data_IF_134585725780
#
_entry.id   IF_134585725780
#
_cell.length_a   1.000
_cell.length_b   1.000
_cell.length_c   1.000
_cell.angle_alpha   90.00
_cell.angle_beta   90.00
_cell.angle_gamma   90.00
#
_symmetry.space_group_name_H-M   'P 1'
#
loop_
_entity.id
_entity.type
_entity.pdbx_description
1 polymer ?
#
# COMPACT_ATOMS: atom_id res chain seq x y z
N UNK A 1 -8.19 -22.09 -17.32
CA UNK A 1 -8.56 -23.52 -16.18
C UNK A 1 -7.41 -24.50 -16.72
N UNK A 2 -7.50 -25.42 -17.84
CA UNK A 2 -6.37 -26.29 -18.20
C UNK A 2 -4.99 -26.03 -17.94
N UNK A 3 -4.54 -24.46 -18.93
CA UNK A 3 -3.19 -24.27 -18.67
C UNK A 3 -2.77 -23.89 -17.54
N UNK A 4 -3.39 -23.55 -16.48
CA UNK A 4 -2.98 -23.19 -15.34
C UNK A 4 -2.65 -24.28 -14.26
N UNK A 5 -3.48 -25.79 -14.87
CA UNK A 5 -3.00 -26.88 -13.99
C UNK A 5 -1.60 -27.83 -14.78
N UNK A 6 -1.52 -27.31 -16.11
CA UNK A 6 -0.76 -28.03 -16.37
C UNK A 6 0.78 -26.81 -16.35
N UNK A 7 0.62 -25.57 -16.16
CA UNK A 7 1.45 -24.80 -15.70
C UNK A 7 2.17 -24.69 -14.08
N UNK A 8 1.17 -25.31 -13.35
CA UNK A 8 1.17 -25.16 -11.94
C UNK A 8 2.75 -25.02 -11.76
N UNK A 9 3.01 -27.04 -12.12
CA UNK A 9 4.35 -27.75 -11.40
C UNK A 9 5.90 -26.27 -12.28
N UNK A 10 5.70 -25.84 -13.27
CA UNK A 10 6.25 -24.62 -14.01
C UNK A 10 6.34 -23.76 -13.35
N UNK A 11 5.16 -23.10 -12.77
CA UNK A 11 5.57 -21.91 -11.76
C UNK A 11 5.85 -22.13 -10.43
N UNK A 12 5.32 -23.09 -10.06
CA UNK A 12 6.17 -23.91 -8.77
C UNK A 12 7.39 -24.58 -8.71
N UNK A 13 8.16 -24.74 -9.58
CA UNK A 13 9.40 -24.90 -9.49
C UNK A 13 10.95 -24.29 -10.35
N UNK A 14 10.22 -23.31 -11.37
CA UNK A 14 10.79 -23.10 -12.41
C UNK A 14 10.81 -21.53 -12.33
N UNK A 15 9.31 -20.77 -13.10
CA UNK A 15 9.08 -19.82 -13.04
C UNK A 15 8.83 -18.60 -12.26
N UNK A 16 8.23 -19.29 -10.99
CA UNK A 16 7.95 -18.61 -10.06
C UNK A 16 9.21 -17.44 -8.82
N UNK A 17 10.02 -18.29 -8.94
CA UNK A 17 11.13 -17.45 -8.55
C UNK A 17 11.74 -15.90 -9.33
N UNK A 18 11.46 -15.76 -10.26
CA UNK A 18 11.70 -14.67 -11.30
C UNK A 18 10.42 -13.22 -11.20
N UNK A 19 9.24 -14.33 -11.15
CA UNK A 19 8.13 -13.61 -10.91
C UNK A 19 8.08 -12.32 -9.78
N UNK A 20 8.12 -13.70 -8.36
CA UNK A 20 8.63 -12.95 -7.22
C UNK A 20 9.51 -11.80 -7.12
N UNK A 21 10.64 -12.29 -7.51
CA UNK A 21 12.01 -11.14 -7.79
C UNK A 21 11.32 -9.56 -8.24
N UNK A 22 10.28 -9.76 -9.73
CA UNK A 22 10.08 -8.95 -9.97
C UNK A 22 8.61 -7.97 -9.37
N UNK A 23 8.26 -8.81 -9.03
CA UNK A 23 7.02 -8.33 -7.94
C UNK A 23 7.86 -7.67 -6.61
N UNK A 24 8.86 -8.34 -5.96
CA UNK A 24 9.79 -7.29 -5.05
C UNK A 24 10.64 -6.38 -4.98
N UNK A 25 10.86 -6.13 -6.65
CA UNK A 25 11.54 -5.20 -7.43
C UNK A 25 10.65 -3.54 -7.29
N UNK A 26 9.91 -4.17 -8.28
CA UNK A 26 8.59 -3.18 -8.10
C UNK A 26 8.21 -2.89 -6.91
N UNK A 27 7.53 -3.16 -5.71
CA UNK A 27 7.35 -3.07 -4.74
C UNK A 27 8.64 -1.83 -3.96
N UNK A 28 9.70 -2.74 -3.91
CA UNK A 28 10.96 -1.88 -3.37
C UNK A 28 11.22 -0.36 -4.26
N UNK A 29 11.39 -0.40 -5.30
CA UNK A 29 11.02 0.65 -6.10
C UNK A 29 10.65 1.74 -6.03
N UNK A 30 9.07 1.46 -5.79
CA UNK A 30 7.69 2.53 -5.66
C UNK A 30 7.73 2.77 -3.90
N UNK A 31 8.34 1.92 -3.30
CA UNK A 31 8.25 2.34 -1.77
C UNK A 31 9.07 3.28 -1.34
N UNK A 32 10.23 3.63 -2.44
CA UNK A 32 11.63 4.16 -2.14
C UNK A 32 11.03 5.63 -2.45
N UNK A 33 10.04 6.44 -2.22
CA UNK A 33 9.85 7.60 -2.71
C UNK A 33 8.24 7.59 -2.02
N UNK A 34 7.95 8.71 -2.42
CA UNK A 34 6.05 9.45 -1.97
C UNK A 34 5.09 8.61 -2.53
N UNK A 35 4.21 7.76 -1.66
CA UNK A 35 3.09 7.12 -2.61
C UNK A 35 1.71 8.13 -1.73
N UNK A 36 0.54 8.36 -2.46
CA UNK A 36 0.02 9.05 -1.82
C UNK A 36 -1.22 7.84 -1.18
N UNK A 37 -1.79 7.64 -0.01
CA UNK A 37 -2.18 6.36 0.84
C UNK A 37 -3.52 6.00 -0.11
N UNK A 38 -4.26 7.37 -0.22
CA UNK A 38 -6.07 6.89 -0.87
C UNK A 38 -5.73 7.43 -2.23
N UNK A 39 -5.13 7.74 -3.07
CA UNK A 39 -5.48 7.60 -4.97
C UNK A 39 -4.14 6.72 -4.83
N UNK A 40 -3.38 6.12 -4.46
CA UNK A 40 -1.77 5.26 -4.88
C UNK A 40 -0.85 5.53 -5.63
N UNK A 41 -1.13 7.08 -5.96
CA UNK A 41 -0.06 7.49 -6.73
C UNK A 41 1.23 7.75 -6.26
N UNK A 42 1.91 7.43 -6.88
CA UNK A 42 4.09 7.33 -6.10
C UNK A 42 4.54 7.88 -7.05
N UNK A 43 5.97 8.72 -6.56
CA UNK A 43 6.58 9.22 -7.35
C UNK A 43 7.41 8.48 -8.04
N UNK A 44 7.38 7.44 -7.71
CA UNK A 44 8.63 6.06 -8.88
C UNK A 44 7.71 5.47 -9.27
N UNK A 45 6.39 5.76 -10.13
CA UNK A 45 5.49 4.74 -11.13
C UNK A 45 6.32 4.38 -12.19
N UNK A 46 5.60 3.10 -12.74
CA UNK A 46 5.73 2.32 -13.71
C UNK A 46 4.43 2.79 -14.90
N UNK A 47 3.66 3.45 -14.33
CA UNK A 47 2.03 3.81 -15.27
C UNK A 47 2.40 5.77 -15.24
N UNK A 48 2.23 5.71 -16.69
CA UNK A 48 1.97 7.48 -16.20
C UNK A 48 0.19 7.87 -15.44
N UNK A 49 -0.75 7.62 -15.48
CA UNK A 49 -1.59 7.49 -14.38
C UNK A 49 -1.87 7.37 -13.37
N UNK A 50 -0.80 6.59 -12.37
CA UNK A 50 -0.24 6.64 -11.47
C UNK A 50 0.62 7.36 -11.03
N UNK A 51 1.31 8.20 -11.70
CA UNK A 51 2.44 9.17 -11.08
C UNK A 51 2.10 10.31 -10.45
N UNK A 52 2.47 10.48 -9.38
CA UNK A 52 2.32 11.22 -8.25
C UNK A 52 2.78 12.56 -9.25
N UNK A 53 1.70 13.55 -9.77
CA UNK A 53 2.27 14.79 -9.90
C UNK A 53 2.64 16.41 -9.12
N UNK A 54 2.47 16.11 -7.89
CA UNK A 54 2.57 17.09 -7.08
C UNK A 54 4.18 17.15 -6.19
N UNK A 55 4.82 18.04 -6.34
CA UNK A 55 6.11 18.05 -5.31
C UNK A 55 5.83 17.94 -4.15
N UNK A 56 6.37 16.44 -3.89
CA UNK A 56 6.16 16.05 -2.77
C UNK A 56 7.51 16.28 -2.14
N UNK A 57 8.09 17.59 -0.98
CA UNK A 57 9.18 17.25 -0.07
C UNK A 57 9.26 15.76 0.77
N UNK A 58 10.23 15.78 1.26
CA UNK A 58 9.98 13.93 1.84
C UNK A 58 11.84 13.91 2.52
N UNK A 59 11.36 13.80 4.03
CA UNK A 59 12.87 13.21 4.23
C UNK A 59 12.50 11.31 4.44
N UNK A 60 14.17 10.70 4.82
CA UNK A 60 13.99 9.34 5.10
C UNK A 60 14.23 9.20 6.64
N UNK A 61 13.28 8.70 7.43
CA UNK A 61 13.46 8.51 8.66
C UNK A 61 13.77 6.88 9.10
N UNK A 62 14.76 6.83 9.78
CA UNK A 62 15.40 5.67 10.23
C UNK A 62 14.60 5.16 11.51
N UNK A 63 13.92 3.97 11.62
CA UNK A 63 13.54 3.61 12.73
C UNK A 63 14.32 2.23 13.64
N UNK A 64 14.14 2.58 14.27
CA UNK A 64 14.65 1.05 15.57
C UNK A 64 13.45 0.32 15.99
N UNK A 65 13.08 -0.71 15.53
CA UNK A 65 12.13 -0.87 16.23
C UNK A 65 12.49 -2.54 16.79
N UNK A 66 11.78 -2.01 17.97
CA UNK A 66 12.21 -3.30 19.20
C UNK A 66 10.50 -3.97 19.25
N UNK A 67 11.30 -5.57 19.60
CA UNK A 67 10.38 -6.60 20.01
C UNK A 67 10.70 -6.67 21.51
N UNK A 68 9.68 -7.27 22.24
CA UNK A 68 9.58 -7.69 23.46
C UNK A 68 10.42 -8.62 23.95
N UNK A 69 10.71 -10.05 22.92
CA UNK A 69 11.49 -10.99 23.09
C UNK A 69 12.64 -10.94 21.75
N UNK A 70 13.37 -10.04 21.60
CA UNK A 70 14.64 -9.96 21.04
C UNK A 70 15.31 -8.85 21.04
N UNK A 71 16.85 -9.64 21.63
CA UNK A 71 17.91 -9.02 21.90
C UNK A 71 18.30 -7.71 20.48
N UNK A 72 17.76 -8.27 19.64
CA UNK A 72 18.29 -7.69 17.90
C UNK A 72 16.78 -6.67 17.70
N UNK A 73 17.56 -5.27 17.18
CA UNK A 73 16.86 -4.18 17.06
C UNK A 73 16.75 -4.03 15.36
N UNK A 74 15.54 -3.82 14.84
CA UNK A 74 14.92 -4.50 13.34
C UNK A 74 15.75 -2.89 12.74
N UNK A 75 16.45 -2.62 11.91
CA UNK A 75 16.42 -1.05 11.41
C UNK A 75 15.68 -1.23 10.13
N UNK A 76 14.27 0.24 10.00
CA UNK A 76 13.79 0.14 8.94
C UNK A 76 13.84 1.74 8.57
N UNK A 77 13.32 1.80 7.23
CA UNK A 77 14.18 3.09 7.11
C UNK A 77 12.29 3.48 6.15
N UNK A 78 12.05 4.23 6.47
CA UNK A 78 10.77 4.85 6.04
C UNK A 78 10.55 6.74 5.55
N UNK A 79 9.74 7.00 4.73
CA UNK A 79 9.98 8.44 4.87
C UNK A 79 8.66 8.79 5.34
N UNK A 80 9.11 10.42 6.05
CA UNK A 80 8.58 11.15 6.74
C UNK A 80 7.10 11.45 6.40
N UNK A 81 6.76 11.58 5.05
CA UNK A 81 5.59 11.45 4.28
C UNK A 81 4.39 10.29 4.32
N UNK A 82 5.29 9.14 4.72
CA UNK A 82 4.49 8.20 4.73
C UNK A 82 3.27 8.10 5.91
N UNK A 83 1.87 7.71 5.93
CA UNK A 83 0.97 7.60 6.98
C UNK A 83 1.60 6.78 7.77
N UNK A 84 0.57 6.38 9.22
CA UNK A 84 0.73 5.33 10.03
C UNK A 84 0.75 4.36 9.74
N UNK A 85 -0.24 3.84 8.62
CA UNK A 85 -0.60 2.70 8.36
C UNK A 85 0.20 2.46 7.18
N UNK A 86 0.87 3.17 6.60
CA UNK A 86 2.14 2.96 5.61
C UNK A 86 3.20 2.18 6.41
N UNK A 87 3.42 2.92 7.50
CA UNK A 87 4.64 2.58 8.24
C UNK A 87 4.46 1.20 8.74
N UNK A 88 3.03 0.95 9.14
CA UNK A 88 3.29 0.13 10.17
C UNK A 88 3.48 -0.89 8.98
N UNK A 89 3.10 -0.99 7.92
CA UNK A 89 3.20 -1.93 7.03
C UNK A 89 4.34 -2.01 6.37
N UNK A 90 5.49 -1.26 6.47
CA UNK A 90 6.87 -1.31 6.20
C UNK A 90 7.48 -1.89 7.51
N UNK A 91 7.43 -1.66 8.29
CA UNK A 91 7.65 -2.53 9.59
C UNK A 91 7.17 -4.02 9.91
N UNK A 92 6.44 -4.42 9.47
CA UNK A 92 5.67 -5.51 9.24
C UNK A 92 7.02 -6.41 7.74
N UNK A 93 6.65 -5.64 6.86
CA UNK A 93 7.77 -6.35 5.47
C UNK A 93 9.06 -6.54 6.24
N UNK A 94 9.54 -5.88 7.17
CA UNK A 94 10.99 -6.13 7.22
C UNK A 94 11.19 -7.15 8.68
N UNK A 95 9.82 -7.06 9.95
CA UNK A 95 9.56 -8.18 10.83
C UNK A 95 9.70 -9.49 9.74
N UNK A 96 8.52 -9.50 9.85
CA UNK A 96 8.11 -10.89 8.51
C UNK A 96 8.89 -11.39 7.16
N UNK A 97 9.68 -10.41 6.84
CA UNK A 97 10.36 -11.06 5.46
C UNK A 97 10.02 -12.42 5.24
N UNK A 98 10.08 -13.51 5.92
CA UNK A 98 10.48 -14.61 5.73
C UNK A 98 8.90 -15.10 6.25
N UNK A 99 7.57 -15.06 6.78
CA UNK A 99 6.70 -15.25 6.35
C UNK A 99 5.67 -15.01 5.87
N UNK A 100 4.93 -15.68 5.57
CA UNK A 100 3.85 -15.74 4.17
C UNK A 100 2.50 -14.46 4.70
N UNK A 101 2.15 -14.10 3.69
CA UNK A 101 1.90 -12.60 3.96
C UNK A 101 0.30 -13.08 5.33
N UNK A 102 -0.06 -13.93 4.83
CA UNK A 102 -2.02 -14.00 5.65
C UNK A 102 -1.40 -15.08 7.05
N UNK A 103 -0.22 -15.28 7.36
CA UNK A 103 0.23 -15.60 8.72
C UNK A 103 0.53 -14.53 9.77
N UNK A 104 1.10 -13.22 9.02
CA UNK A 104 1.30 -12.09 9.44
C UNK A 104 0.23 -11.10 10.45
N UNK A 105 0.20 -10.37 10.79
CA UNK A 105 -0.59 -9.87 12.19
C UNK A 105 -1.28 -8.92 10.98
N UNK A 106 -2.79 -8.27 10.85
CA UNK A 106 -2.88 -7.69 10.14
C UNK A 106 -2.91 -5.72 10.71
N UNK A 107 -2.43 -5.37 9.97
CA UNK A 107 -2.36 -3.61 9.95
C UNK A 107 -3.18 -2.79 11.27
N UNK A 108 -4.55 -3.64 11.30
CA UNK A 108 -5.58 -3.12 11.66
C UNK A 108 -5.74 -3.84 13.57
N UNK A 109 -5.01 -4.54 13.40
CA UNK A 109 -4.73 -5.44 14.77
C UNK A 109 -3.55 -4.57 16.04
N UNK A 110 -2.85 -3.99 15.33
CA UNK A 110 -1.90 -3.34 15.58
C UNK A 110 -1.76 -1.98 15.65
N UNK A 111 -1.09 -0.99 16.84
CA UNK A 111 -0.83 -0.04 17.52
C UNK A 111 0.11 0.62 16.90
N UNK A 112 0.64 1.57 16.42
CA UNK A 112 2.56 2.16 16.14
C UNK A 112 2.94 2.91 17.83
N UNK A 113 3.58 2.53 18.55
CA UNK A 113 3.77 3.24 19.17
C UNK A 113 5.43 3.87 19.37
N UNK A 114 5.62 5.21 19.37
CA UNK A 114 6.73 5.98 19.76
C UNK A 114 7.24 6.06 21.00
N UNK A 115 8.34 5.62 20.88
CA UNK A 115 9.37 5.96 22.45
C UNK A 115 10.06 7.23 22.62
N UNK A 116 9.43 7.90 22.93
CA UNK A 116 10.13 9.83 23.19
C UNK A 116 10.76 9.70 24.15
N UNK A 117 12.03 9.40 24.30
CA UNK A 117 12.83 9.28 25.34
C UNK A 117 12.56 8.81 26.65
N UNK A 118 13.03 10.71 27.20
CA UNK A 118 12.60 11.05 28.62
C UNK A 118 10.68 11.33 28.52
N UNK A 119 10.60 11.16 27.60
CA UNK A 119 8.87 11.69 27.70
C UNK A 119 7.85 10.72 27.47
N UNK A 120 8.55 10.17 27.43
CA UNK A 120 6.93 8.50 27.73
C UNK A 120 7.08 7.97 26.41
N UNK A 121 5.93 7.35 25.80
CA UNK A 121 5.14 6.95 24.65
C UNK A 121 4.02 6.97 24.38
N UNK A 122 4.19 7.25 22.97
CA UNK A 122 3.01 7.93 22.25
C UNK A 122 2.28 6.95 20.93
N UNK A 123 1.27 6.29 20.94
CA UNK A 123 0.46 5.87 20.14
C UNK A 123 0.31 6.69 19.02
N UNK A 124 0.55 6.45 17.78
CA UNK A 124 0.27 7.34 16.30
C UNK A 124 -0.45 6.29 15.55
N UNK A 125 -1.14 7.33 15.52
CA UNK A 125 -2.45 6.67 14.42
C UNK A 125 -2.94 7.23 12.88
N UNK A 126 -3.44 6.73 11.68
CA UNK A 126 -3.64 8.00 10.95
C UNK A 126 -5.04 9.06 10.75
N UNK A 127 -5.58 8.26 12.37
CA UNK A 127 -6.41 10.05 13.02
C UNK A 127 -6.67 9.82 13.95
N UNK A 128 -6.14 10.80 14.72
CA UNK A 128 -6.46 11.17 16.09
C UNK A 128 -7.01 12.65 16.41
N UNK A 129 -7.12 12.80 17.32
CA UNK A 129 -7.07 14.09 18.37
C UNK A 129 -6.56 15.48 17.34
N UNK A 130 -5.29 15.17 17.12
CA UNK A 130 -4.35 15.95 16.40
C UNK A 130 -4.63 16.26 15.03
N UNK A 131 -5.30 15.53 14.41
CA UNK A 131 -5.94 15.53 12.72
C UNK A 131 -6.17 16.91 12.47
N UNK A 132 -5.30 17.10 11.27
CA UNK A 132 -5.79 18.39 11.04
C UNK A 132 -6.84 18.48 10.01
N UNK A 133 -7.81 19.55 10.15
CA UNK A 133 -9.25 19.29 9.33
C UNK A 133 -9.52 20.98 8.92
N UNK A 134 -9.77 21.28 8.12
CA UNK A 134 -9.42 22.27 6.56
C UNK A 134 -10.75 21.93 5.75
N UNK A 135 -11.91 23.08 6.43
CA UNK A 135 -12.70 23.44 5.00
C UNK A 135 -13.07 21.37 4.45
N UNK A 136 -13.69 21.17 5.58
CA UNK A 136 -14.55 19.54 5.55
C UNK A 136 -13.48 18.74 5.14
N UNK A 137 -12.28 18.65 4.66
CA UNK A 137 -11.14 17.90 4.36
C UNK A 137 -10.14 18.02 5.80
N UNK A 138 -9.76 16.44 5.90
CA UNK A 138 -9.17 15.59 6.98
C UNK A 138 -7.77 15.38 6.08
N UNK A 139 -6.94 15.68 7.01
CA UNK A 139 -5.83 15.23 6.01
C UNK A 139 -5.09 14.27 6.78
N UNK A 140 -4.60 12.94 6.56
CA UNK A 140 -4.07 11.90 7.49
C UNK A 140 -3.02 11.81 7.46
N UNK A 141 -2.88 11.31 8.91
CA UNK A 141 -1.42 11.88 10.08
C UNK A 141 0.00 11.10 9.48
N UNK A 142 1.05 11.89 9.21
CA UNK A 142 1.91 11.03 9.03
C UNK A 142 3.31 11.66 9.77
N UNK A 143 4.41 10.53 9.86
CA UNK A 143 5.67 10.89 10.77
C UNK A 143 6.02 12.01 11.31
N UNK A 144 5.84 13.21 10.13
CA UNK A 144 6.31 14.68 9.71
C UNK A 144 5.14 15.23 10.50
N UNK A 145 3.88 14.68 10.62
CA UNK A 145 3.05 15.52 11.37
C UNK A 145 2.99 15.30 12.76
N UNK A 146 3.83 14.47 13.21
CA UNK A 146 4.44 13.68 14.97
C UNK A 146 5.42 14.70 15.11
N UNK A 147 6.21 15.00 14.15
CA UNK A 147 7.25 15.99 14.21
C UNK A 147 8.91 14.27 14.50
N UNK A 148 8.33 13.73 14.06
CA UNK A 148 9.27 12.44 14.48
C UNK A 148 10.63 12.31 13.48
N UNK A 149 11.87 12.49 13.91
CA UNK A 149 12.71 12.69 13.00
C UNK A 149 13.74 11.58 13.02
N UNK A 150 14.85 11.70 12.74
CA UNK A 150 16.24 10.52 12.41
C UNK A 150 16.53 9.66 13.69
N UNK A 151 16.28 8.39 13.53
CA UNK A 151 16.78 7.90 14.54
C UNK A 151 15.24 7.24 15.35
N UNK A 152 14.04 7.35 15.45
CA UNK A 152 13.12 7.35 16.18
C UNK A 152 13.00 5.66 16.79
N UNK A 153 12.73 5.44 17.62
CA UNK A 153 12.79 4.07 18.27
C UNK A 153 10.90 3.68 18.85
N UNK A 154 10.73 2.59 17.55
CA UNK A 154 9.36 2.35 17.72
C UNK A 154 8.95 0.97 18.01
N UNK A 155 7.81 0.74 18.57
CA UNK A 155 7.19 -0.50 18.78
C UNK A 155 5.92 -1.02 18.10
N UNK A 156 5.08 -1.87 17.66
CA UNK A 156 4.48 -2.19 17.42
C UNK A 156 3.59 -2.80 18.75
N UNK A 157 2.54 -2.89 19.03
CA UNK A 157 1.94 -3.52 19.91
C UNK A 157 0.39 -4.15 19.57
N UNK A 158 -0.13 -5.09 20.25
CA UNK A 158 -1.47 -5.37 19.78
C UNK A 158 -2.52 -4.30 20.21
N UNK A 159 -2.96 -3.94 19.29
CA UNK A 159 -4.38 -2.92 19.81
C UNK A 159 -5.43 -3.74 20.91
N UNK A 160 -5.09 -3.15 21.96
CA UNK A 160 -6.06 -3.67 23.09
C UNK A 160 -7.59 -3.16 22.42
N UNK A 161 -8.50 -4.03 22.32
CA UNK A 161 -10.09 -3.61 22.08
C UNK A 161 -10.68 -3.42 23.27
N UNK A 162 -10.45 -2.37 23.24
CA UNK A 162 -11.43 -1.76 24.59
C UNK A 162 -12.68 -2.35 24.43
N UNK A 163 -13.06 -3.47 25.08
CA UNK A 163 -14.37 -3.80 25.24
C UNK A 163 -15.79 -3.23 26.47
N UNK A 164 -16.38 -2.49 25.87
CA UNK A 164 -17.23 -2.27 26.19
C UNK A 164 -18.66 -2.65 25.46
N UNK A 165 -18.22 -3.40 24.86
CA UNK A 165 -19.44 -4.45 24.57
C UNK A 165 -19.48 -5.96 24.52
N UNK A 166 -18.88 -6.60 25.17
CA UNK A 166 -18.98 -8.17 25.72
C UNK A 166 -20.49 -8.12 26.01
N UNK A 167 -21.07 -8.38 24.78
CA UNK A 167 -22.42 -9.32 24.70
C UNK A 167 -22.44 -9.81 23.37
N UNK A 168 -22.53 -11.17 23.19
CA UNK A 168 -23.25 -11.98 22.39
C UNK A 168 -22.59 -11.79 21.23
N UNK A 169 -21.68 -13.19 21.10
CA UNK A 169 -21.29 -14.16 19.67
C UNK A 169 -21.05 -15.77 20.23
N UNK A 170 -22.25 -16.31 20.42
CA UNK A 170 -22.25 -17.81 20.13
C UNK A 170 -22.00 -18.09 18.04
N UNK A 171 -21.32 -19.19 18.14
CA UNK A 171 -20.35 -18.94 17.04
C UNK A 171 -21.21 -19.61 15.75
N UNK A 172 -22.00 -19.41 14.76
CA UNK A 172 -22.58 -19.82 13.89
C UNK A 172 -21.32 -20.54 13.03
N UNK A 173 -21.74 -21.58 12.69
CA UNK A 173 -21.27 -22.64 11.18
C UNK A 173 -21.85 -22.28 10.54
N UNK A 174 -21.34 -22.29 9.04
CA UNK A 174 -21.46 -22.51 7.71
C UNK A 174 -22.00 -21.31 6.89
N UNK A 175 -21.34 -20.08 6.73
CA UNK A 175 -22.03 -19.57 5.58
C UNK A 175 -20.98 -18.59 5.23
N UNK A 176 -21.03 -19.76 3.21
CA UNK A 176 -19.54 -19.66 2.51
C UNK A 176 -19.68 -18.17 1.84
N UNK A 177 -18.15 -17.09 2.46
CA UNK A 177 -18.02 -15.63 2.39
C UNK A 177 -17.67 -15.64 0.71
N UNK A 178 -18.54 -14.81 0.23
CA UNK A 178 -18.38 -13.69 -1.23
C UNK A 178 -17.34 -12.92 -0.85
N UNK A 179 -16.33 -12.19 -1.33
CA UNK A 179 -15.56 -11.38 -0.85
C UNK A 179 -16.17 -9.98 -1.10
N UNK A 180 -16.71 -9.17 -1.01
CA UNK A 180 -17.06 -7.74 -0.95
C UNK A 180 -16.87 -7.06 -0.13
N UNK A 181 -15.65 -6.28 0.58
CA UNK A 181 -15.82 -5.41 1.32
C UNK A 181 -16.69 -3.59 1.33
N UNK A 182 -17.14 -3.79 1.98
CA UNK A 182 -17.69 -2.34 2.34
C UNK A 182 -17.95 -2.02 3.88
N UNK A 183 -17.33 -1.06 4.06
CA UNK A 183 -17.40 -0.66 5.41
C UNK A 183 -18.89 0.46 5.09
N UNK A 184 -19.64 -0.23 5.72
CA UNK A 184 -21.02 0.86 5.51
C UNK A 184 -22.03 0.36 6.97
N UNK A 185 -21.60 1.24 8.01
CA UNK A 185 -22.55 1.37 9.13
C UNK A 185 -23.91 1.40 9.05
N UNK A 186 -24.94 0.41 9.80
CA UNK A 186 -26.36 0.40 9.41
C UNK A 186 -26.56 1.79 10.46
N UNK A 187 -26.88 2.79 9.98
CA UNK A 187 -28.04 3.78 10.50
C UNK A 187 -29.03 4.09 10.36
N UNK A 188 -29.94 3.30 11.28
CA UNK A 188 -31.23 3.70 11.99
C UNK A 188 -31.84 4.83 11.48
N UNK A 189 -32.81 5.23 10.74
CA UNK A 189 -33.31 6.44 10.18
C UNK A 189 -34.53 6.41 11.35
N UNK A 190 -34.41 7.40 12.04
CA UNK A 190 -35.74 8.20 12.86
C UNK A 190 -35.38 9.87 12.24
N UNK A 191 -36.34 9.91 11.27
CA UNK A 191 -37.46 10.91 11.25
C UNK A 191 -36.70 12.52 11.23
N UNK A 192 -36.60 12.97 9.36
CA UNK A 192 -36.67 14.47 10.09
C UNK A 192 -35.75 15.28 10.42
N UNK A 193 -34.54 15.96 9.79
CA UNK A 193 -34.49 17.58 9.30
C UNK A 193 -32.96 17.63 8.27
N UNK A 194 -33.25 18.74 7.35
CA UNK A 194 -32.23 19.09 6.10
C UNK A 194 -31.09 19.60 6.99
N UNK A 195 -29.78 19.21 6.55
CA UNK A 195 -28.77 19.74 6.18
C UNK A 195 -27.99 19.90 7.58
N UNK A 196 -26.52 19.13 7.26
CA UNK A 196 -25.40 18.65 7.54
C UNK A 196 -25.36 17.51 8.97
N UNK A 197 -25.07 16.73 7.80
CA UNK A 197 -24.52 15.62 7.82
C UNK A 197 -22.98 15.69 7.26
N UNK A 198 -22.00 15.96 7.74
CA UNK A 198 -20.50 15.81 7.90
C UNK A 198 -19.70 15.13 7.01
N UNK A 199 -19.97 14.87 5.01
CA UNK A 199 -18.93 14.57 4.48
C UNK A 199 -17.52 14.99 4.41
N UNK A 200 -16.59 14.60 5.78
CA UNK A 200 -15.52 14.90 5.80
C UNK A 200 -14.44 13.88 4.93
N UNK A 201 -14.12 14.34 4.04
CA UNK A 201 -13.10 14.16 3.38
C UNK A 201 -12.06 13.83 3.53
N UNK A 202 -11.05 12.71 2.99
CA UNK A 202 -10.05 12.50 3.44
C UNK A 202 -8.39 12.22 2.47
N UNK A 203 -7.69 12.85 2.65
CA UNK A 203 -6.54 12.90 1.58
C UNK A 203 -5.38 12.72 2.60
N UNK A 204 -3.85 12.30 1.68
CA UNK A 204 -3.00 12.24 2.15
C UNK A 204 -1.99 13.38 1.58
N UNK A 205 -1.09 13.36 0.30
CA UNK A 205 -0.17 13.94 0.02
C UNK A 205 -1.29 14.93 -0.93
N UNK A 206 -2.23 14.56 -1.77
CA UNK A 206 -2.43 15.41 -2.86
C UNK A 206 -4.23 16.05 -2.00
N UNK A 207 -4.67 17.13 -1.86
CA UNK A 207 -5.90 17.21 -1.81
C UNK A 207 -6.87 17.29 -3.47
N UNK A 208 -7.55 16.37 -3.58
CA UNK A 208 -8.94 16.52 -4.51
C UNK A 208 -9.07 18.03 -4.73
N UNK A 209 -9.19 18.53 -6.14
CA UNK A 209 -9.67 19.88 -6.11
C UNK A 209 -11.47 19.98 -5.79
N UNK A 210 -11.59 21.07 -4.80
CA UNK A 210 -12.94 20.99 -4.80
C UNK A 210 -13.82 21.26 -5.57
N UNK A 211 -14.83 20.92 -5.91
CA UNK A 211 -15.62 20.60 -6.97
C UNK A 211 -16.97 22.42 -6.89
N UNK A 212 -16.69 22.89 -6.27
CA UNK A 212 -17.25 24.06 -5.65
C UNK A 212 -16.63 25.70 -6.47
N UNK A 213 -15.79 25.42 -7.02
CA UNK A 213 -15.32 26.44 -8.20
C UNK A 213 -16.59 26.46 -9.14
N UNK A 214 -17.32 27.84 -8.97
CA UNK A 214 -17.78 27.56 -10.47
C UNK A 214 -16.99 27.51 -11.82
N UNK A 215 -17.66 27.31 -13.41
CA UNK A 215 -17.78 26.52 -14.20
C UNK A 215 -17.00 27.92 -14.97
N UNK A 216 -15.97 28.42 -14.66
CA UNK A 216 -15.28 29.30 -15.41
C UNK A 216 -14.42 28.44 -16.94
N UNK A 217 -15.54 28.35 -17.59
CA UNK A 217 -15.33 28.17 -19.06
C UNK A 217 -13.25 27.95 -19.09
N UNK A 218 -13.67 25.86 -19.38
CA UNK A 218 -12.36 25.64 -20.72
C UNK A 218 -12.86 23.90 -20.10
N UNK A 219 -13.84 23.36 -20.67
CA UNK A 219 -14.09 22.08 -21.16
C UNK A 219 -12.36 22.02 -21.04
N UNK A 220 -11.50 21.45 -20.21
CA UNK A 220 -10.54 20.23 -20.83
C UNK A 220 -11.05 19.30 -22.00
N UNK A 221 -10.79 19.20 -22.86
CA UNK A 221 -10.70 18.23 -24.04
C UNK A 221 -9.50 18.18 -23.61
N UNK A 222 -9.62 16.69 -23.57
CA UNK A 222 -8.74 15.45 -23.58
C UNK A 222 -7.57 15.51 -24.61
N UNK A 223 -7.16 16.95 -24.95
CA UNK A 223 -6.03 17.10 -25.33
C UNK A 223 -4.57 16.39 -25.15
N UNK A 224 -4.23 15.53 -25.68
CA UNK A 224 -2.90 14.56 -25.86
C UNK A 224 -1.78 15.71 -25.29
N UNK A 225 -1.69 16.65 -23.99
CA UNK A 225 -0.94 17.28 -23.76
C UNK A 225 0.81 16.11 -23.58
N UNK A 226 1.39 16.58 -24.40
CA UNK A 226 2.69 15.66 -23.88
C UNK A 226 3.00 15.85 -22.95
N UNK A 227 3.49 14.61 -21.96
CA UNK A 227 3.66 14.67 -20.15
C UNK A 227 5.27 15.75 -19.94
N UNK A 228 5.01 16.15 -19.46
CA UNK A 228 6.69 17.01 -18.89
C UNK A 228 7.50 16.35 -18.80
N UNK A 229 8.50 16.80 -18.94
CA UNK A 229 9.82 16.11 -19.37
C UNK A 229 10.35 15.42 -17.76
N UNK A 230 9.86 16.22 -16.97
CA UNK A 230 10.30 15.73 -15.75
C UNK A 230 9.65 14.28 -15.32
N UNK A 231 8.43 13.88 -15.52
CA UNK A 231 7.40 12.93 -15.32
C UNK A 231 7.88 11.81 -16.40
N UNK A 232 8.05 12.28 -17.59
CA UNK A 232 8.84 11.17 -18.51
C UNK A 232 10.34 10.70 -17.51
N UNK A 233 11.01 11.28 -17.29
CA UNK A 233 12.28 11.11 -16.80
C UNK A 233 12.45 10.37 -15.94
N UNK A 234 11.21 10.59 -14.23
CA UNK A 234 10.58 9.86 -13.70
C UNK A 234 10.67 7.81 -14.10
N UNK A 235 9.61 8.36 -14.91
CA UNK A 235 8.76 7.04 -15.51
C UNK A 235 10.11 6.10 -16.14
N UNK A 236 10.93 6.32 -17.15
CA UNK A 236 12.11 6.30 -17.48
C UNK A 236 13.16 5.60 -16.54
N UNK A 237 13.23 6.47 -15.76
CA UNK A 237 14.60 5.91 -14.50
C UNK A 237 13.85 4.54 -13.37
N UNK A 238 12.66 4.85 -13.29
CA UNK A 238 11.62 3.90 -12.72
C UNK A 238 11.84 2.42 -13.48
N UNK A 239 11.47 2.50 -14.84
CA UNK A 239 11.74 1.69 -15.95
C UNK A 239 12.99 1.18 -15.75
N UNK A 240 13.99 1.57 -16.11
CA UNK A 240 15.69 1.34 -16.28
C UNK A 240 15.96 0.74 -14.89
N UNK A 241 15.39 1.19 -13.27
CA UNK A 241 15.94 0.06 -12.18
C UNK A 241 15.34 -1.17 -12.34
N UNK A 242 14.14 -1.11 -12.67
CA UNK A 242 13.14 -2.94 -12.76
C UNK A 242 13.69 -3.39 -13.99
N UNK A 243 14.51 -3.36 -14.92
CA UNK A 243 14.43 -3.63 -16.48
C UNK A 243 14.97 -5.31 -16.20
N UNK A 244 16.12 -5.65 -15.29
CA UNK A 244 17.04 -6.34 -15.41
C UNK A 244 16.00 -7.74 -14.78
N UNK A 245 14.93 -7.37 -13.84
CA UNK A 245 13.81 -8.15 -13.31
C UNK A 245 13.07 -8.65 -14.27
N UNK A 246 12.80 -7.50 -15.42
CA UNK A 246 11.55 -7.68 -16.54
C UNK A 246 12.36 -8.28 -17.36
N UNK A 247 13.69 -8.64 -17.97
CA UNK A 247 14.26 -9.34 -18.89
C UNK A 247 14.66 -10.89 -18.06
N UNK A 248 14.74 -10.94 -16.73
CA UNK A 248 14.98 -12.10 -16.26
C UNK A 248 13.76 -12.98 -16.16
N UNK A 249 12.87 -12.35 -15.74
CA UNK A 249 11.21 -13.27 -16.13
C UNK A 249 10.97 -13.34 -17.21
N UNK A 250 11.20 -12.47 -18.33
CA UNK A 250 10.70 -12.85 -20.00
C UNK A 250 11.76 -13.71 -20.45
N UNK A 251 12.62 -14.07 -20.22
CA UNK A 251 13.78 -15.17 -20.28
C UNK A 251 13.05 -16.32 -20.21
N UNK A 252 13.00 -16.00 -18.36
CA UNK A 252 12.58 -17.63 -17.71
C UNK A 252 11.39 -17.62 -18.06
N UNK A 253 9.88 -17.26 -19.04
CA UNK A 253 8.64 -17.94 -19.09
C UNK A 253 8.90 -18.02 -20.55
N UNK A 254 9.48 -17.34 -21.74
CA UNK A 254 9.76 -17.60 -23.40
C UNK A 254 10.66 -18.03 -24.08
N UNK A 255 11.53 -18.48 -22.97
CA UNK A 255 13.02 -19.31 -23.63
C UNK A 255 12.45 -20.76 -23.24
N UNK A 256 12.11 -21.28 -24.96
CA UNK A 256 11.65 -23.15 -24.81
C UNK A 256 13.15 -23.70 -24.60
N UNK A 257 13.04 -24.47 -23.67
CA UNK A 257 14.39 -25.40 -23.01
C UNK A 257 12.64 -26.76 -22.37
N UNK A 258 14.04 -27.52 -21.67
CA UNK A 258 13.77 -29.08 -21.15
C UNK A 258 12.76 -28.75 -19.83
N UNK A 259 12.76 -27.33 -19.63
CA UNK A 259 11.91 -26.86 -18.33
C UNK A 259 10.06 -27.05 -18.82
N UNK A 260 9.99 -26.11 -20.10
CA UNK A 260 8.59 -25.66 -20.49
C UNK A 260 7.34 -27.30 -20.58
N UNK A 261 6.39 -27.23 -19.98
CA UNK A 261 5.60 -28.25 -20.12
C UNK A 261 5.24 -28.81 -21.09
N UNK A 262 5.26 -30.14 -21.92
CA UNK A 262 4.71 -30.95 -22.54
C UNK A 262 3.74 -30.33 -23.19
N UNK A 263 2.65 -29.42 -22.38
CA UNK A 263 1.03 -29.24 -22.80
C UNK A 263 1.27 -28.27 -23.31
N UNK A 264 2.17 -27.40 -23.21
CA UNK A 264 2.26 -26.06 -24.22
C UNK A 264 2.81 -26.20 -25.62
N UNK A 265 3.58 -27.50 -25.75
CA UNK A 265 4.08 -27.92 -26.51
C UNK A 265 3.03 -28.68 -27.37
N UNK A 266 2.17 -29.78 -26.75
CA UNK A 266 0.89 -30.08 -28.01
C UNK A 266 -0.59 -29.14 -27.92
N UNK A 267 -0.21 -27.68 -26.83
CA UNK A 267 -1.27 -26.87 -27.53
C UNK A 267 -0.92 -25.83 -28.96
N UNK A 268 0.27 -25.80 -28.92
CA UNK A 268 0.67 -25.61 -30.21
C UNK A 268 0.79 -26.20 -31.31
N UNK A 269 1.03 -27.45 -30.78
CA UNK A 269 0.75 -28.21 -32.26
C UNK A 269 -0.43 -28.50 -32.70
N UNK A 270 -1.47 -28.62 -32.17
CA UNK A 270 -3.36 -28.33 -31.95
C UNK A 270 -3.21 -27.34 -32.79
N UNK A 271 -2.91 -25.83 -32.57
CA UNK A 271 -3.29 -25.11 -33.00
C UNK A 271 -2.32 -24.79 -34.71
N UNK A 272 -1.75 -25.54 -34.97
CA UNK A 272 -1.20 -25.93 -35.97
C UNK A 272 -1.87 -27.04 -37.08
N UNK A 273 -2.35 -27.50 -36.76
CA UNK A 273 -3.26 -28.58 -37.20
C UNK A 273 -4.55 -28.16 -38.20
#
# INVERSE_FOLDING_TARGET
>A
NWMALCMYKYLKDYAGSSLFLLYKAIKHQIEKGPVDAVTHDARYSLSEERLLREQIDHGIVTLHVMQDDADEKIQCKVLDCDTISQVKSKILDALYKNTPFSLRPSIHELDLEWRHGRGGHLTLQDEDLTTKSVCGWRKLNTLAHYGVKESAVMSLIPRQNDGFNANCKQPCHNCTGTYLGNSLSPIIASNGDVESGSNLHTYHLVKPPDDHGYPSSKSSERTHKAIPEIFLTRLLSTKGTIQKFVDDFFTTILTANEALPPAVKWLFDLFDE
#
